data_IF_859479127514
#
_entry.id   IF_859479127514
#
_cell.length_a   1.000
_cell.length_b   1.000
_cell.length_c   1.000
_cell.angle_alpha   90.00
_cell.angle_beta   90.00
_cell.angle_gamma   90.00
#
_symmetry.space_group_name_H-M   'P 1'
#
loop_
_entity.id
_entity.type
_entity.pdbx_description
1 polymer ?
#
# COMPACT_ATOMS: atom_id res chain seq x y z
N UNK A 1 10.91 -5.43 -17.56
CA UNK A 1 9.99 -4.67 -16.86
C UNK A 1 10.01 -5.23 -15.44
N UNK A 2 10.21 -4.73 -14.26
CA UNK A 2 10.14 -4.48 -13.17
C UNK A 2 8.85 -5.37 -12.64
N UNK A 3 8.17 -6.10 -13.00
CA UNK A 3 6.74 -6.50 -12.80
C UNK A 3 6.39 -6.81 -11.35
N UNK A 4 7.68 -6.75 -10.12
CA UNK A 4 7.32 -7.12 -8.96
C UNK A 4 6.29 -5.72 -8.49
N UNK A 5 7.57 -4.85 -8.95
CA UNK A 5 6.85 -2.92 -8.48
C UNK A 5 5.37 -2.79 -8.89
N UNK A 6 5.03 -2.89 -9.62
CA UNK A 6 3.84 -2.44 -10.04
C UNK A 6 2.68 -3.44 -9.86
N UNK A 7 3.17 -5.00 -8.97
CA UNK A 7 1.72 -5.75 -8.33
C UNK A 7 1.65 -5.81 -7.00
N UNK A 8 2.78 -5.45 -6.46
CA UNK A 8 3.40 -5.22 -4.85
C UNK A 8 2.37 -3.40 -4.78
N UNK A 9 2.46 -2.62 -5.44
CA UNK A 9 1.55 -1.43 -5.26
C UNK A 9 0.27 -1.73 -5.71
N UNK A 10 -0.10 -2.77 -6.71
CA UNK A 10 -1.57 -2.99 -7.01
C UNK A 10 -2.11 -3.40 -5.83
N UNK A 11 -1.38 -4.27 -5.35
CA UNK A 11 -2.07 -4.84 -4.19
C UNK A 11 -2.46 -3.94 -2.89
N UNK A 12 -1.22 -3.49 -2.77
CA UNK A 12 -1.41 -2.38 -1.85
C UNK A 12 -2.45 -1.31 -1.81
N UNK A 13 -2.91 -0.68 -3.24
CA UNK A 13 -4.04 0.15 -3.65
C UNK A 13 -5.19 -0.82 -3.51
N UNK A 14 -5.77 -2.27 -3.61
CA UNK A 14 -6.33 -2.93 -3.61
C UNK A 14 -6.83 -3.26 -2.32
N UNK A 15 -5.43 -3.30 -1.20
CA UNK A 15 -5.97 -3.53 0.46
C UNK A 15 -6.95 -2.30 1.05
N UNK A 16 -6.62 -0.99 0.07
CA UNK A 16 -7.08 0.25 0.88
C UNK A 16 -8.41 0.41 0.51
N UNK A 17 -8.74 0.10 -1.17
CA UNK A 17 -10.47 -0.47 -1.51
C UNK A 17 -11.04 -1.15 -0.59
N UNK A 18 -10.35 -2.18 0.10
CA UNK A 18 -10.94 -3.33 1.32
C UNK A 18 -11.29 -2.36 2.61
N UNK A 19 -10.30 -1.33 2.86
CA UNK A 19 -10.77 -1.00 3.91
C UNK A 19 -11.60 0.12 3.80
N UNK A 20 -11.42 0.83 2.93
CA UNK A 20 -12.53 1.86 2.77
C UNK A 20 -13.98 1.52 2.20
N UNK A 21 -14.17 0.05 1.64
CA UNK A 21 -15.32 -0.44 1.24
C UNK A 21 -15.66 -0.70 0.30
N UNK A 22 -15.14 0.21 -0.52
CA UNK A 22 -15.09 0.10 -2.34
C UNK A 22 -14.90 -1.50 -2.68
N UNK A 23 -14.63 -2.43 -2.29
CA UNK A 23 -14.69 -3.74 -2.26
C UNK A 23 -15.55 -4.11 -1.28
N UNK A 24 -16.95 -4.35 -1.36
CA UNK A 24 -17.60 -4.83 0.07
C UNK A 24 -17.21 -5.99 0.36
N UNK A 25 -17.62 -6.02 2.00
CA UNK A 25 -17.32 -7.21 2.50
C UNK A 25 -18.24 -8.31 2.08
N UNK A 26 -19.48 -8.13 1.39
CA UNK A 26 -20.37 -9.48 1.29
C UNK A 26 -20.65 -8.84 0.13
N UNK A 27 -20.19 -9.02 -1.25
CA UNK A 27 -20.90 -8.27 -2.20
C UNK A 27 -22.03 -9.30 -2.90
N UNK A 28 -22.67 -8.75 -3.32
CA UNK A 28 -24.30 -9.87 -4.00
C UNK A 28 -24.18 -10.51 -5.22
N UNK A 29 -23.24 -9.58 -5.93
CA UNK A 29 -23.73 -10.23 -8.12
C UNK A 29 -22.25 -11.04 -7.93
N UNK A 30 -20.96 -11.12 -7.80
CA UNK A 30 -19.97 -11.86 -8.17
C UNK A 30 -19.37 -12.14 -6.39
N UNK A 31 -18.35 -13.41 -6.75
CA UNK A 31 -17.44 -13.27 -5.62
C UNK A 31 -16.15 -12.14 -5.40
N UNK A 32 -16.05 -12.25 -3.74
CA UNK A 32 -15.08 -11.29 -3.31
C UNK A 32 -14.03 -11.21 -4.04
N UNK A 33 -13.49 -12.50 -4.16
CA UNK A 33 -12.17 -13.15 -4.84
C UNK A 33 -12.30 -12.52 -6.18
N UNK A 34 -13.00 -12.95 -6.88
CA UNK A 34 -12.99 -12.40 -8.65
C UNK A 34 -13.35 -11.02 -8.28
N UNK A 35 -13.98 -10.29 -7.56
CA UNK A 35 -13.71 -8.77 -7.65
C UNK A 35 -12.21 -8.26 -7.30
N UNK A 36 -11.90 -8.67 -6.34
CA UNK A 36 -10.36 -8.77 -5.88
C UNK A 36 -9.35 -8.97 -7.06
N UNK A 37 -9.31 -9.90 -7.82
CA UNK A 37 -8.26 -10.44 -8.89
C UNK A 37 -8.86 -9.73 -9.84
N UNK A 38 -9.97 -9.43 -10.16
CA UNK A 38 -10.02 -8.11 -11.77
C UNK A 38 -9.73 -6.74 -11.03
N UNK A 39 -9.99 -6.44 -9.82
CA UNK A 39 -9.23 -4.79 -9.12
C UNK A 39 -7.88 -5.20 -9.37
N UNK A 40 -6.96 -5.88 -8.79
CA UNK A 40 -5.57 -6.17 -9.14
C UNK A 40 -5.17 -6.11 -9.96
N UNK A 41 -5.81 -6.75 -10.87
CA UNK A 41 -5.37 -6.69 -12.52
C UNK A 41 -5.23 -5.13 -13.06
N UNK A 42 -6.75 -4.27 -13.34
CA UNK A 42 -6.89 -3.43 -13.62
C UNK A 42 -5.79 -2.20 -12.89
N UNK A 43 -5.50 -2.18 -11.61
CA UNK A 43 -4.73 -1.26 -10.98
C UNK A 43 -3.01 -1.77 -11.31
N UNK A 44 -3.34 -2.82 -11.28
CA UNK A 44 -1.94 -3.56 -12.04
C UNK A 44 -1.65 -2.94 -13.42
N UNK A 45 -1.85 -3.14 -14.11
CA UNK A 45 -2.11 -2.04 -15.23
C UNK A 45 -1.83 -0.95 -15.25
N UNK A 46 -2.75 0.30 -14.93
CA UNK A 46 -2.51 1.49 -14.17
C UNK A 46 -1.32 2.10 -13.81
N UNK A 47 -0.90 1.16 -12.79
CA UNK A 47 0.43 1.39 -12.36
C UNK A 47 1.83 1.52 -13.29
N UNK A 48 1.81 0.18 -13.75
CA UNK A 48 2.77 -0.48 -14.93
C UNK A 48 2.41 0.78 -16.27
N UNK A 49 0.99 1.25 -16.89
CA UNK A 49 1.70 2.37 -17.75
C UNK A 49 1.80 3.74 -17.26
N UNK A 50 1.51 3.94 -15.85
CA UNK A 50 2.22 5.35 -14.92
C UNK A 50 3.70 5.06 -14.91
N UNK A 51 4.22 4.23 -14.54
CA UNK A 51 5.65 3.93 -14.38
C UNK A 51 6.14 3.95 -15.63
N UNK A 52 5.70 3.66 -16.69
CA UNK A 52 6.15 3.75 -17.93
C UNK A 52 6.25 4.83 -18.56
N UNK A 53 5.01 5.85 -18.25
CA UNK A 53 4.92 6.71 -18.85
C UNK A 53 6.07 8.14 -17.88
N UNK A 54 6.35 7.86 -16.57
CA UNK A 54 7.46 8.53 -16.24
C UNK A 54 8.57 7.79 -16.21
N UNK A 55 9.04 6.61 -16.60
CA UNK A 55 10.36 6.54 -17.35
C UNK A 55 10.79 6.99 -18.85
N UNK A 56 9.71 7.07 -19.46
CA UNK A 56 9.91 7.63 -20.77
C UNK A 56 9.87 8.90 -20.77
N UNK A 57 9.05 10.13 -19.70
CA UNK A 57 9.10 11.56 -19.80
C UNK A 57 10.38 11.70 -19.06
N UNK A 58 11.09 10.96 -18.16
CA UNK A 58 12.65 11.22 -17.14
C UNK A 58 13.42 10.26 -17.41
N UNK A 59 13.89 10.18 -18.81
CA UNK A 59 14.89 9.41 -19.22
C UNK A 59 16.49 9.29 -19.17
N UNK A 60 16.64 10.81 -18.78
CA UNK A 60 17.68 11.23 -18.70
C UNK A 60 18.04 11.06 -16.24
N UNK A 61 16.83 10.79 -15.82
CA UNK A 61 16.64 10.87 -14.39
C UNK A 61 16.74 8.71 -13.74
N UNK A 62 17.76 8.81 -12.91
CA UNK A 62 18.05 7.39 -12.39
C UNK A 62 16.62 6.61 -12.15
N UNK A 63 16.39 5.42 -12.15
CA UNK A 63 15.42 4.31 -12.55
C UNK A 63 15.03 4.30 -10.73
N UNK A 64 15.85 4.07 -9.67
CA UNK A 64 15.47 3.87 -8.66
C UNK A 64 15.28 5.41 -7.73
N UNK A 65 15.17 6.44 -8.20
CA UNK A 65 14.62 7.17 -7.57
C UNK A 65 13.00 7.75 -8.32
N UNK A 66 12.65 7.60 -9.80
CA UNK A 66 11.64 7.18 -10.09
C UNK A 66 10.61 6.33 -9.31
N UNK A 67 11.71 5.11 -9.52
CA UNK A 67 10.73 4.19 -8.72
C UNK A 67 10.33 4.36 -7.49
N UNK A 68 11.25 4.80 -6.42
CA UNK A 68 11.21 5.50 -4.95
C UNK A 68 10.20 6.71 -4.95
N UNK A 69 10.01 7.64 -5.79
CA UNK A 69 8.98 8.92 -5.71
C UNK A 69 7.55 8.02 -5.88
N UNK A 70 7.82 7.27 -7.02
CA UNK A 70 6.25 7.00 -7.36
C UNK A 70 5.96 5.50 -5.70
N UNK A 71 6.61 4.94 -5.35
CA UNK A 71 6.51 4.31 -4.25
C UNK A 71 6.06 5.11 -2.97
N UNK A 72 6.36 5.88 -2.81
CA UNK A 72 5.79 7.22 -2.14
C UNK A 72 4.39 8.09 -1.83
N UNK A 73 4.19 8.09 -3.72
CA UNK A 73 2.89 8.70 -4.20
C UNK A 73 2.39 7.81 -4.13
N UNK A 74 2.49 6.53 -4.09
CA UNK A 74 1.23 5.59 -4.08
C UNK A 74 0.87 5.53 -2.66
N UNK A 75 1.93 5.23 -1.80
CA UNK A 75 1.87 5.36 0.01
C UNK A 75 0.69 6.11 0.32
N UNK A 76 0.88 7.35 -0.19
CA UNK A 76 0.38 8.67 0.33
C UNK A 76 -1.66 8.58 -0.57
N UNK A 77 -1.36 7.94 -1.96
CA UNK A 77 -2.65 7.99 -2.15
C UNK A 77 -4.15 6.38 -1.62
N UNK A 78 -2.91 5.70 -0.91
CA UNK A 78 -3.33 4.47 -0.29
C UNK A 78 -3.98 5.25 1.07
N UNK A 79 -3.52 5.62 1.50
CA UNK A 79 -3.58 6.66 2.65
C UNK A 79 -5.06 7.61 2.39
N UNK A 80 -5.15 8.47 1.72
CA UNK A 80 -6.22 8.75 0.89
C UNK A 80 -7.32 8.52 0.59
N UNK A 81 -7.04 7.00 -0.37
CA UNK A 81 -8.68 5.87 -0.51
C UNK A 81 -9.11 5.98 0.76
N UNK A 82 -8.07 5.32 2.27
CA UNK A 82 -8.35 4.74 3.17
C UNK A 82 -8.85 5.65 4.28
N UNK A 83 -8.76 6.83 4.61
CA UNK A 83 -9.29 7.94 4.72
C UNK A 83 -10.75 8.51 4.28
N UNK A 84 -11.07 8.18 3.12
CA UNK A 84 -12.07 8.11 2.54
C UNK A 84 -12.06 9.59 1.71
N UNK A 85 -10.71 10.26 1.07
CA UNK A 85 -10.17 11.49 0.64
C UNK A 85 -10.88 11.20 -0.68
N UNK A 86 -10.06 10.20 -1.21
CA UNK A 86 -10.67 9.25 -2.08
C UNK A 86 -12.12 8.30 -2.33
N UNK A 87 -13.27 9.32 -2.36
CA UNK A 87 -14.74 8.56 -1.87
C UNK A 87 -14.40 7.17 -2.42
N UNK A 88 -15.44 6.02 -2.15
CA UNK A 88 -15.87 5.28 -2.69
C UNK A 88 -16.32 5.13 -4.10
N UNK A 89 -17.47 6.49 -4.32
CA UNK A 89 -17.99 6.43 -5.45
C UNK A 89 -18.16 8.16 -5.39
N UNK A 90 -16.86 8.60 -6.08
CA UNK A 90 -16.81 9.87 -6.45
C UNK A 90 -17.95 10.63 -7.43
N UNK A 91 -18.82 12.01 -7.05
CA UNK A 91 -19.56 12.35 -7.85
C UNK A 91 -19.74 12.93 -8.96
N UNK A 92 -17.88 13.57 -9.32
CA UNK A 92 -17.66 14.20 -10.32
C UNK A 92 -16.68 13.80 -11.25
N UNK A 93 -16.01 12.33 -11.21
CA UNK A 93 -14.97 11.49 -11.68
C UNK A 93 -14.97 10.45 -11.46
N UNK A 94 -14.58 9.22 -12.37
CA UNK A 94 -14.37 8.44 -12.17
C UNK A 94 -13.00 7.75 -11.32
N UNK A 95 -13.58 7.02 -10.14
CA UNK A 95 -12.54 6.64 -9.23
C UNK A 95 -11.32 6.29 -9.45
N UNK A 96 -10.93 5.33 -10.12
CA UNK A 96 -9.06 5.19 -11.16
C UNK A 96 -8.97 6.50 -11.42
N UNK A 97 -9.84 7.07 -12.36
CA UNK A 97 -8.84 8.50 -12.85
C UNK A 97 -8.75 9.33 -11.36
N UNK A 98 -9.19 9.61 -10.72
CA UNK A 98 -8.94 9.95 -9.22
C UNK A 98 -7.88 9.53 -8.36
N UNK A 99 -7.45 8.15 -8.48
CA UNK A 99 -6.45 7.63 -7.67
C UNK A 99 -5.29 7.85 -8.95
N UNK A 100 -5.65 7.64 -10.00
CA UNK A 100 -4.51 7.78 -11.03
C UNK A 100 -4.20 9.71 -10.41
N UNK A 101 -4.56 10.74 -11.14
CA UNK A 101 -4.29 11.58 -10.90
C UNK A 101 -3.75 12.18 -9.35
N UNK A 102 -4.26 11.54 -8.33
CA UNK A 102 -3.83 11.58 -6.88
C UNK A 102 -2.27 10.84 -7.19
N UNK A 103 -1.85 9.87 -7.15
CA UNK A 103 -0.42 9.26 -7.73
C UNK A 103 0.25 10.31 -8.40
N UNK A 104 -0.18 11.27 -9.45
CA UNK A 104 0.50 12.01 -10.48
C UNK A 104 0.82 13.42 -9.49
N UNK A 105 -0.41 13.47 -8.54
CA UNK A 105 -0.09 14.84 -7.62
C UNK A 105 1.10 15.18 -6.68
N UNK A 106 1.17 13.61 -6.10
CA UNK A 106 1.82 13.46 -4.80
C UNK A 106 3.33 12.77 -5.50
N UNK A 107 3.27 12.21 -6.80
CA UNK A 107 4.72 11.92 -7.34
C UNK A 107 5.32 13.44 -7.67
N UNK A 108 4.72 14.48 -8.83
CA UNK A 108 5.21 15.78 -8.47
C UNK A 108 5.83 16.29 -7.11
N UNK A 109 4.79 16.16 -6.14
CA UNK A 109 4.99 16.87 -4.81
C UNK A 109 6.71 16.37 -4.10
N UNK A 110 6.44 14.76 -4.18
CA UNK A 110 7.60 13.96 -3.46
C UNK A 110 8.93 14.24 -4.76
N UNK A 111 8.47 14.52 -5.92
CA UNK A 111 10.18 14.78 -6.37
C UNK A 111 10.53 16.02 -6.51
N UNK A 112 9.30 17.34 -6.34
CA UNK A 112 10.07 18.80 -5.48
C UNK A 112 10.66 18.57 -4.68
N UNK A 113 9.94 18.02 -3.52
CA UNK A 113 10.71 18.03 -2.44
C UNK A 113 11.84 16.87 -2.12
N UNK A 114 12.10 16.11 -3.01
CA UNK A 114 13.50 15.19 -3.16
C UNK A 114 14.57 16.32 -3.42
N UNK A 115 14.00 17.27 -5.15
CA UNK A 115 15.10 18.30 -5.23
C UNK A 115 15.17 19.06 -4.67
N UNK A 116 14.83 20.09 -3.66
CA UNK A 116 15.08 20.59 -3.02
C UNK A 116 15.24 20.41 -1.40
N UNK A 117 15.51 19.32 -1.08
CA UNK A 117 16.25 18.34 0.22
C UNK A 117 17.49 17.82 -0.13
N UNK A 118 17.70 18.13 -1.55
CA UNK A 118 19.33 16.56 -1.75
C UNK A 118 18.90 15.63 -1.40
N UNK A 119 17.98 14.73 -1.19
CA UNK A 119 18.05 13.42 -0.74
C UNK A 119 18.30 12.72 -1.58
N UNK A 120 19.25 11.72 -0.77
CA UNK A 120 20.36 10.58 -1.58
C UNK A 120 19.59 9.58 -1.39
N UNK A 121 19.50 8.65 -2.18
CA UNK A 121 19.03 7.21 -2.09
C UNK A 121 20.22 6.12 -1.73
N UNK A 122 20.59 5.78 -0.60
CA UNK A 122 21.34 4.67 -0.76
C UNK A 122 20.74 3.75 -0.95
N UNK A 123 21.57 2.72 -1.73
CA UNK A 123 21.46 1.81 -2.26
C UNK A 123 22.14 0.73 -0.94
N UNK A 124 20.85 -0.09 0.11
CA UNK A 124 21.43 -1.20 0.57
C UNK A 124 21.70 -2.03 0.05
N UNK A 125 22.49 -2.78 0.33
CA UNK A 125 23.35 -3.93 -0.54
C UNK A 125 22.23 -5.64 -0.20
N UNK A 126 22.38 -6.00 -1.75
CA UNK A 126 21.09 -7.17 -1.30
C UNK A 126 21.61 -7.55 -0.32
N UNK A 127 19.87 -8.00 -0.51
CA UNK A 127 19.21 -9.62 0.42
C UNK A 127 19.44 -10.33 -0.67
N UNK A 128 20.44 -10.68 -0.50
CA UNK A 128 20.76 -12.59 -1.39
C UNK A 128 20.11 -13.39 -0.61
N UNK A 129 18.75 -13.74 -1.03
CA UNK A 129 18.06 -15.10 -0.25
C UNK A 129 19.02 -16.67 -0.87
N UNK A 130 19.96 -16.89 -0.88
CA UNK A 130 20.65 -17.96 -0.80
C UNK A 130 19.56 -19.16 -0.29
N UNK A 131 18.56 -20.10 -0.99
CA UNK A 131 18.70 -21.16 -0.55
C UNK A 131 19.51 -22.34 -0.07
N UNK A 132 20.51 -22.00 1.35
CA UNK A 132 21.39 -22.81 1.23
C UNK A 132 20.58 -24.05 2.46
N UNK A 133 20.46 -25.02 2.00
CA UNK A 133 20.17 -26.09 2.90
C UNK A 133 20.42 -25.88 4.46
N UNK A 134 19.58 -25.48 5.30
CA UNK A 134 20.13 -25.73 6.79
C UNK A 134 20.88 -27.49 7.10
N UNK A 135 21.98 -27.56 6.97
CA UNK A 135 22.72 -28.47 7.71
C UNK A 135 22.34 -28.33 9.53
N UNK A 136 21.94 -28.85 10.41
CA UNK A 136 21.62 -29.00 11.57
C UNK A 136 22.95 -28.88 12.11
N UNK A 137 23.18 -27.96 13.09
CA UNK A 137 24.09 -27.18 14.16
C UNK A 137 22.83 -26.02 15.08
N UNK A 138 23.00 -26.68 16.21
CA UNK A 138 22.54 -25.98 17.37
C UNK A 138 23.03 -24.39 17.50
N UNK A 139 21.92 -23.20 16.57
CA UNK A 139 22.04 -21.82 17.76
C UNK A 139 21.03 -21.67 18.79
N UNK A 140 21.72 -21.30 19.74
CA UNK A 140 21.00 -20.93 21.35
C UNK A 140 20.62 -19.80 20.92
N UNK A 141 19.49 -19.69 20.30
CA UNK A 141 18.15 -18.81 20.70
C UNK A 141 18.00 -18.18 22.31
N UNK A 142 18.31 -17.06 22.51
CA UNK A 142 18.04 -16.80 24.10
C UNK A 142 16.41 -15.61 23.25
N UNK A 143 15.86 -16.60 24.30
CA UNK A 143 14.11 -15.75 23.61
C UNK A 143 14.47 -14.93 25.04
N UNK A 144 14.42 -13.69 24.62
CA UNK A 144 13.68 -12.30 25.74
C UNK A 144 12.48 -12.38 25.32
N UNK A 145 11.41 -13.01 25.95
CA UNK A 145 10.09 -12.87 26.17
C UNK A 145 9.99 -11.05 26.65
N UNK A 146 9.10 -10.46 25.36
CA UNK A 146 8.67 -8.85 25.58
C UNK A 146 7.01 -9.31 25.61
N UNK A 147 6.84 -9.47 27.31
CA UNK A 147 5.65 -9.04 27.59
C UNK A 147 5.12 -7.62 27.43
N UNK A 148 4.45 -7.64 26.38
CA UNK A 148 3.00 -6.50 26.22
C UNK A 148 2.14 -6.26 27.07
N UNK A 149 1.97 -4.99 27.84
CA UNK A 149 0.72 -5.45 29.02
C UNK A 149 -0.41 -5.10 27.51
N UNK A 150 -1.44 -5.80 27.69
CA UNK A 150 -2.42 -5.45 26.92
C UNK A 150 -3.95 -4.97 27.92
N UNK A 151 -3.78 -3.43 27.89
CA UNK A 151 -4.86 -2.78 28.37
C UNK A 151 -6.21 -3.07 27.96
N UNK A 152 -6.60 -4.53 28.85
CA UNK A 152 -8.28 -4.81 28.69
C UNK A 152 -8.75 -3.23 29.72
N UNK A 153 -9.52 -2.63 28.75
CA UNK A 153 -10.66 -1.88 29.01
C UNK A 153 -12.34 -2.71 29.34
N UNK A 154 -12.24 -3.31 31.00
CA UNK A 154 -13.36 -4.09 31.12
C UNK A 154 -14.72 -3.04 30.86
N UNK A 155 -15.73 -3.56 29.63
CA UNK A 155 -16.85 -3.09 29.80
C UNK A 155 -17.36 -2.91 31.51
N UNK A 156 -17.84 -1.72 31.69
CA UNK A 156 -18.36 -1.84 33.43
C UNK A 156 -20.05 -2.63 32.75
N UNK A 157 -20.32 -3.46 33.74
CA UNK A 157 -22.08 -4.08 33.88
C UNK A 157 -22.63 -3.04 34.07
N UNK A 158 -23.81 -3.05 33.48
CA UNK A 158 -24.73 -1.92 33.90
C UNK A 158 -25.39 -3.01 34.99
N UNK A 159 -26.10 -2.37 36.51
CA UNK A 159 -26.57 -2.89 37.49
C UNK A 159 -27.87 -2.09 37.08
N UNK A 160 -28.43 -3.47 36.89
CA UNK A 160 -29.95 -3.63 36.54
C UNK A 160 -30.37 -2.83 38.42
N UNK A 161 -31.00 -1.39 38.55
CA UNK A 161 -31.77 -1.43 39.79
C UNK A 161 -33.11 -2.19 39.50
N UNK A 162 -33.28 -2.96 40.46
CA UNK A 162 -34.70 -3.31 41.00
C UNK A 162 -35.76 -2.44 41.02
N UNK A 163 -36.89 -2.53 40.34
CA UNK A 163 -38.15 -1.73 40.82
C UNK A 163 -38.55 -2.46 42.37
N UNK A 164 -38.39 -1.10 43.27
CA UNK A 164 -39.58 -1.81 44.04
C UNK A 164 -40.40 -0.55 44.53
#
# INVERSE_FOLDING_TARGET
MNSSFSFEAAVGLCASDFISGFISAKPVIESRENITVNRISQLHEMVSQIRKDLLDKMSDEPVERIDYCLKKAIHLTRADITCGVIAIEPILCDRDTLIRDTISNYFNMIWSLFEKHDIRLIKNESITVCHQQISSAEVAVKHQDVVIPVYHKMKSAKKKKGKR
#
